data_IF_963982120468
#
_entry.id   IF_963982120468
#
_cell.length_a   1.000
_cell.length_b   1.000
_cell.length_c   1.000
_cell.angle_alpha   90.00
_cell.angle_beta   90.00
_cell.angle_gamma   90.00
#
_symmetry.space_group_name_H-M   'P 1'
#
loop_
_entity.id
_entity.type
_entity.pdbx_description
1 polymer ?
#
# COMPACT_ATOMS: atom_id res chain seq x y z
N UNK A 1 -0.86 -10.89 -7.74
CA UNK A 1 -0.62 -9.18 -7.62
C UNK A 1 -0.32 -9.15 -6.45
N UNK A 2 0.37 -7.80 -6.23
CA UNK A 2 0.96 -7.29 -5.16
C UNK A 2 0.85 -5.99 -4.23
N UNK A 3 0.58 -6.07 -3.13
CA UNK A 3 0.60 -4.54 -2.38
C UNK A 3 1.87 -3.87 -2.19
N UNK A 4 2.62 -3.22 -2.66
CA UNK A 4 3.64 -2.77 -1.74
C UNK A 4 3.85 -1.55 -1.08
N UNK A 5 4.36 -1.13 0.14
CA UNK A 5 4.10 0.00 0.61
C UNK A 5 6.07 0.84 0.81
N UNK A 6 6.00 2.11 0.68
CA UNK A 6 7.87 2.78 0.97
C UNK A 6 7.50 3.87 1.55
N UNK A 7 8.60 4.14 2.40
CA UNK A 7 8.43 5.22 2.96
C UNK A 7 10.35 6.38 2.36
N UNK A 8 10.54 7.53 2.79
CA UNK A 8 11.76 7.98 3.05
C UNK A 8 12.98 6.80 3.02
N UNK A 9 12.72 6.35 3.91
CA UNK A 9 13.81 4.79 4.35
C UNK A 9 13.94 3.92 3.79
N UNK A 10 12.65 3.75 2.80
CA UNK A 10 13.16 2.63 1.73
C UNK A 10 11.47 1.90 2.04
N UNK A 11 11.76 0.36 1.39
CA UNK A 11 10.40 -0.41 1.40
C UNK A 11 9.86 -0.64 2.97
N UNK A 12 9.05 -0.50 3.15
CA UNK A 12 8.36 -1.35 4.38
C UNK A 12 8.00 -2.47 4.02
N UNK A 13 7.05 -2.85 3.52
CA UNK A 13 6.07 -4.11 3.09
C UNK A 13 5.84 -4.15 2.05
N UNK A 14 5.69 -5.59 1.51
CA UNK A 14 5.32 -6.30 0.00
C UNK A 14 4.74 -7.37 0.54
N UNK A 15 3.09 -7.71 -0.12
CA UNK A 15 2.07 -7.94 0.38
C UNK A 15 1.56 -9.08 -0.82
N UNK A 16 2.19 -10.34 -1.36
CA UNK A 16 1.37 -10.84 -2.23
C UNK A 16 -0.14 -10.92 -1.48
N UNK A 17 -0.67 -11.01 -2.95
CA UNK A 17 -2.20 -11.91 -2.83
C UNK A 17 -2.19 -13.29 -3.22
N UNK A 18 -1.87 -14.03 -2.91
CA UNK A 18 -1.34 -15.27 -2.98
C UNK A 18 -3.21 -16.02 -3.43
N UNK A 19 -4.54 -15.72 -2.57
CA UNK A 19 -5.47 -16.62 -2.12
C UNK A 19 -6.37 -15.73 -3.42
N UNK A 20 -6.19 -14.12 -3.43
CA UNK A 20 -6.93 -13.47 -3.58
C UNK A 20 -6.63 -12.79 -5.03
N UNK A 21 -7.58 -12.34 -6.06
CA UNK A 21 -7.62 -12.19 -7.36
C UNK A 21 -7.39 -10.52 -6.97
N UNK A 22 -7.93 -9.60 -5.56
CA UNK A 22 -7.97 -8.46 -5.99
C UNK A 22 -8.15 -7.93 -4.74
N UNK A 23 -7.51 -6.74 -4.45
CA UNK A 23 -7.77 -5.74 -3.00
C UNK A 23 -8.80 -5.64 -2.55
N UNK A 24 -9.50 -5.82 -1.74
CA UNK A 24 -11.11 -5.55 -1.59
C UNK A 24 -10.72 -4.88 -0.41
N UNK A 25 -11.95 -4.40 -0.15
CA UNK A 25 -11.84 -3.19 1.67
C UNK A 25 -11.67 -3.96 2.54
N UNK A 26 -12.02 -5.38 2.71
CA UNK A 26 -12.22 -6.04 3.51
C UNK A 26 -10.83 -6.79 4.02
N UNK A 27 -10.27 -7.36 2.53
CA UNK A 27 -9.13 -7.76 3.03
C UNK A 27 -7.51 -6.75 2.65
N UNK A 28 -8.16 -5.34 2.46
CA UNK A 28 -7.34 -4.47 2.91
C UNK A 28 -7.03 -4.22 4.02
N UNK A 29 -7.99 -4.00 4.69
CA UNK A 29 -8.30 -3.46 6.52
C UNK A 29 -8.08 -4.90 7.15
N UNK A 30 -8.37 -6.26 7.12
CA UNK A 30 -8.21 -7.48 8.24
C UNK A 30 -6.72 -7.97 7.64
N UNK A 31 -5.78 -8.22 6.67
CA UNK A 31 -5.00 -8.71 6.14
C UNK A 31 -3.47 -8.27 5.95
N UNK A 32 -3.61 -6.67 4.84
CA UNK A 32 -2.71 -5.61 4.91
C UNK A 32 -2.54 -4.53 4.97
N UNK A 33 -3.39 -3.65 6.09
CA UNK A 33 -3.15 -2.96 6.89
C UNK A 33 -2.35 -2.69 7.99
N UNK A 34 -3.11 -3.87 8.70
CA UNK A 34 -2.42 -4.23 10.15
C UNK A 34 -0.90 -4.72 10.05
N UNK A 35 -0.69 -5.49 8.74
CA UNK A 35 0.81 -5.72 9.19
C UNK A 35 1.68 -5.01 8.91
N UNK A 36 1.68 -4.02 7.91
CA UNK A 36 2.42 -2.23 7.93
C UNK A 36 2.13 -1.58 8.79
N UNK A 37 1.69 -1.16 9.61
CA UNK A 37 1.40 -0.89 10.84
C UNK A 37 1.84 -1.16 11.80
N UNK A 38 1.61 -2.32 12.19
CA UNK A 38 2.46 -3.27 13.13
C UNK A 38 3.66 -2.99 13.03
N UNK A 39 4.45 -2.99 11.87
CA UNK A 39 6.34 -3.17 12.03
C UNK A 39 6.45 -1.44 11.22
N UNK A 40 5.79 -0.69 11.20
CA UNK A 40 5.80 1.13 11.51
C UNK A 40 6.28 1.34 12.65
N UNK A 41 5.13 0.59 13.86
CA UNK A 41 4.97 0.88 15.04
C UNK A 41 6.47 0.15 15.89
N UNK A 42 6.80 -1.17 15.14
CA UNK A 42 7.80 -1.39 15.83
C UNK A 42 9.31 -0.66 15.80
N UNK A 43 9.29 -0.23 14.69
CA UNK A 43 10.10 0.76 14.47
C UNK A 43 10.35 2.36 15.32
N UNK A 44 8.95 2.67 15.07
CA UNK A 44 9.36 3.79 16.62
C UNK A 44 7.17 4.09 16.40
N UNK A 45 6.91 3.50 17.81
CA UNK A 45 5.63 3.76 18.36
C UNK A 45 4.64 4.40 18.64
N UNK A 46 5.67 5.69 18.35
CA UNK A 46 4.88 7.22 18.98
C UNK A 46 4.79 7.82 17.78
N UNK A 47 5.33 7.08 16.70
CA UNK A 47 5.51 8.54 15.47
C UNK A 47 4.27 8.98 14.66
N UNK A 48 3.77 9.49 14.26
CA UNK A 48 2.49 9.82 13.40
C UNK A 48 2.35 9.00 12.14
N UNK A 49 1.89 8.72 11.62
CA UNK A 49 1.71 7.60 10.35
C UNK A 49 0.57 8.64 9.81
N UNK A 50 1.42 9.21 8.65
CA UNK A 50 0.39 9.66 7.38
C UNK A 50 0.65 8.98 5.82
N UNK A 51 -0.43 8.33 5.82
CA UNK A 51 -0.46 7.56 4.65
C UNK A 51 -1.12 8.07 3.20
N UNK A 52 -0.04 7.81 2.39
CA UNK A 52 -0.43 8.56 0.86
C UNK A 52 -0.97 7.27 -0.11
N UNK A 53 -2.04 6.78 -0.28
CA UNK A 53 -2.59 5.71 -1.57
C UNK A 53 -3.42 6.53 -2.50
N UNK A 54 -4.07 6.36 -3.44
CA UNK A 54 -4.96 6.36 -4.62
C UNK A 54 -6.29 6.54 -3.97
N UNK A 55 -7.02 6.70 -4.93
CA UNK A 55 -8.67 6.74 -4.44
C UNK A 55 -9.03 5.55 -4.98
N UNK A 56 -8.89 4.28 -5.31
CA UNK A 56 -9.22 3.59 -5.47
C UNK A 56 -10.41 2.82 -4.81
N UNK A 57 -11.50 2.01 -5.05
CA UNK A 57 -12.61 2.11 -4.60
C UNK A 57 -12.69 1.16 -2.87
N UNK A 58 -11.29 0.44 -2.94
CA UNK A 58 -11.14 -0.09 -1.77
C UNK A 58 -10.44 1.06 -0.46
N UNK A 59 -9.63 1.76 -1.14
CA UNK A 59 -9.00 2.63 -0.16
C UNK A 59 -10.06 3.90 -0.26
N UNK A 60 -11.00 3.90 -0.68
CA UNK A 60 -11.68 4.47 -0.33
C UNK A 60 -13.27 4.04 0.60
N UNK A 61 -13.02 3.14 0.77
CA UNK A 61 -14.38 2.92 1.29
C UNK A 61 -14.23 2.97 2.96
N UNK A 62 -15.39 3.17 3.28
CA UNK A 62 -16.08 3.36 4.99
C UNK A 62 -15.53 2.31 5.68
N UNK A 63 -15.41 1.02 5.41
CA UNK A 63 -14.69 0.30 6.40
C UNK A 63 -12.85 0.44 6.84
N UNK A 64 -12.29 1.00 5.16
CA UNK A 64 -11.08 1.70 5.15
C UNK A 64 -10.73 2.65 6.09
N UNK A 65 -11.89 3.62 5.94
CA UNK A 65 -11.55 5.20 6.49
C UNK A 65 -11.69 4.69 7.76
N UNK A 66 -12.76 4.21 8.15
CA UNK A 66 -12.85 3.99 10.09
C UNK A 66 -11.91 3.16 10.86
N UNK A 67 -11.12 1.87 9.75
CA UNK A 67 -9.47 1.28 9.82
C UNK A 67 -8.90 2.15 10.26
N UNK A 68 -8.31 3.18 9.40
CA UNK A 68 -7.54 3.74 9.68
C UNK A 68 -7.57 5.17 11.28
N UNK A 69 -8.64 5.68 10.76
CA UNK A 69 -9.24 6.53 11.92
C UNK A 69 -8.91 5.77 13.34
N UNK A 70 -9.49 4.49 13.47
CA UNK A 70 -9.23 4.00 14.95
C UNK A 70 -7.56 3.48 15.42
N UNK A 71 -7.01 3.03 13.94
CA UNK A 71 -5.33 3.00 14.44
C UNK A 71 -4.52 4.26 14.18
N UNK A 72 -5.27 5.64 14.23
CA UNK A 72 -4.72 6.54 14.60
C UNK A 72 -3.87 7.09 13.08
N UNK A 73 -4.05 7.13 11.80
CA UNK A 73 -2.98 6.49 10.85
C UNK A 73 -4.30 8.16 9.70
N UNK A 74 -3.24 8.99 9.61
CA UNK A 74 -3.67 10.03 8.73
C UNK A 74 -3.30 9.94 7.55
N UNK A 75 -4.56 10.11 6.73
CA UNK A 75 -5.33 9.98 5.09
C UNK A 75 -4.71 11.36 4.56
N UNK A 76 -3.41 11.16 3.69
CA UNK A 76 -3.30 12.33 3.44
C UNK A 76 -4.01 12.24 1.48
N UNK A 77 -4.26 13.75 1.12
CA UNK A 77 -5.80 13.60 0.05
C UNK A 77 -4.47 13.05 -1.25
N UNK A 78 -5.64 12.84 -1.97
CA UNK A 78 -4.84 12.54 -3.26
C UNK A 78 -5.72 13.02 -4.27
N UNK A 79 -5.56 13.52 -5.52
CA UNK A 79 -6.21 14.49 -6.73
C UNK A 79 -6.48 13.10 -7.36
N UNK A 80 -7.83 13.03 -8.30
CA UNK A 80 -8.51 12.23 -8.94
C UNK A 80 -7.33 12.25 -9.91
N UNK A 81 -6.81 11.06 -10.86
CA UNK A 81 -6.14 10.79 -12.03
C UNK A 81 -4.97 11.41 -12.48
N UNK A 82 -3.98 11.09 -10.85
CA UNK A 82 -2.90 11.93 -10.68
C UNK A 82 -1.79 10.81 -10.17
N UNK A 83 -1.27 9.83 -11.12
CA UNK A 83 -0.44 9.29 -10.99
C UNK A 83 1.21 9.18 -11.07
N UNK A 84 1.23 10.55 -11.39
CA UNK A 84 2.56 11.67 -11.35
C UNK A 84 2.65 12.18 -9.89
N UNK A 85 1.65 12.36 -9.05
CA UNK A 85 1.50 12.37 -7.96
C UNK A 85 2.02 11.57 -6.79
N UNK A 86 1.66 9.87 -7.25
CA UNK A 86 1.80 9.03 -6.41
C UNK A 86 3.29 8.25 -6.50
N UNK A 87 3.81 8.32 -5.35
CA UNK A 87 5.18 8.05 -5.26
C UNK A 87 5.74 6.44 -5.81
N UNK A 88 4.38 5.48 -5.69
CA UNK A 88 4.84 4.26 -6.31
C UNK A 88 4.96 4.10 -7.64
N UNK A 89 3.43 4.84 -8.52
CA UNK A 89 3.51 5.08 -10.17
C UNK A 89 4.53 5.79 -10.47
N UNK A 90 4.77 7.09 -10.00
CA UNK A 90 5.92 8.20 -10.89
C UNK A 90 7.37 7.25 -10.57
N UNK A 91 7.62 6.31 -9.73
CA UNK A 91 9.07 6.26 -9.22
C UNK A 91 9.18 4.50 -8.92
N UNK A 92 8.84 3.64 -8.29
CA UNK A 92 8.89 2.89 -8.03
C UNK A 92 8.40 1.57 -8.91
N UNK A 93 7.04 1.22 -9.47
CA UNK A 93 7.03 0.79 -10.47
C UNK A 93 7.62 0.45 -11.80
N UNK A 94 8.26 1.77 -12.43
CA UNK A 94 8.55 2.00 -13.55
C UNK A 94 10.37 1.15 -12.93
N UNK A 95 10.92 1.37 -12.06
CA UNK A 95 12.18 0.28 -11.87
C UNK A 95 11.75 -1.16 -11.63
N UNK A 96 10.71 -1.29 -11.17
CA UNK A 96 10.66 -2.29 -10.75
C UNK A 96 10.25 -3.27 -12.12
N UNK A 97 9.30 -2.84 -13.22
CA UNK A 97 8.75 -3.39 -14.42
C UNK A 97 10.50 -3.07 -15.37
N UNK A 98 11.33 -2.30 -15.24
CA UNK A 98 12.46 -2.35 -16.18
C UNK A 98 13.11 -3.47 -15.55
N UNK A 99 13.01 -4.25 -14.23
CA UNK A 99 14.32 -5.41 -13.98
C UNK A 99 13.40 -6.56 -14.46
N UNK A 100 11.85 -6.57 -14.19
CA UNK A 100 11.55 -7.81 -14.62
C UNK A 100 11.03 -7.89 -16.09
N UNK A 101 11.21 -7.47 -17.14
CA UNK A 101 11.65 -7.42 -18.60
C UNK A 101 12.05 -8.36 -18.80
N UNK A 102 13.25 -8.71 -17.95
CA UNK A 102 14.01 -10.28 -18.51
C UNK A 102 14.00 -11.07 -18.02
N UNK A 103 12.91 -11.51 -16.95
CA UNK A 103 12.75 -12.13 -16.04
C UNK A 103 11.69 -13.37 -16.59
N UNK A 104 11.67 -14.52 -16.63
CA UNK A 104 10.05 -15.12 -16.91
C UNK A 104 9.81 -16.16 -15.34
N UNK A 105 9.07 -15.86 -15.52
CA UNK A 105 8.25 -16.99 -14.54
C UNK A 105 7.19 -17.62 -14.85
N UNK A 106 7.48 -19.37 -14.32
CA UNK A 106 6.39 -20.22 -14.41
C UNK A 106 5.34 -19.70 -13.99
N UNK A 107 3.91 -20.61 -14.51
CA UNK A 107 2.98 -19.89 -14.07
C UNK A 107 2.67 -21.37 -12.90
N UNK A 108 2.37 -20.55 -11.90
CA UNK A 108 1.44 -21.58 -10.74
C UNK A 108 -0.14 -21.80 -10.31
#
# INVERSE_FOLDING_TARGET
MVVTFVSKAGQIATIPLNEQRTVTADWYTTNCLPKVITELRKINPERRIILHQDNASSHTAQRTRQYLTEENVELLDHPPHSPDLSPNDFFTFPKIKNRLVKEYFEKQ
#
